data_IF_851844130928
#
_entry.id   IF_851844130928
#
_cell.length_a   1.000
_cell.length_b   1.000
_cell.length_c   1.000
_cell.angle_alpha   90.00
_cell.angle_beta   90.00
_cell.angle_gamma   90.00
#
_symmetry.space_group_name_H-M   'P 1'
#
loop_
_entity.id
_entity.type
_entity.pdbx_description
1 polymer ?
#
# COMPACT_ATOMS: atom_id res chain seq x y z
N UNK A 1 -20.78 16.68 -5.70
CA UNK A 1 -19.30 15.86 -5.81
C UNK A 1 -18.77 15.52 -4.47
N UNK A 2 -18.26 14.19 -4.20
CA UNK A 2 -17.41 13.86 -2.80
C UNK A 2 -16.12 13.87 -2.89
N UNK A 3 -15.48 14.63 -2.46
CA UNK A 3 -14.36 14.89 -2.45
C UNK A 3 -13.57 13.95 -1.50
N UNK A 4 -12.14 13.90 -1.44
CA UNK A 4 -11.33 13.40 -0.11
C UNK A 4 -11.31 14.02 0.75
N UNK A 5 -12.30 14.28 1.52
CA UNK A 5 -12.34 15.36 2.39
C UNK A 5 -11.85 13.95 4.05
N UNK A 6 -10.80 13.41 3.46
CA UNK A 6 -10.51 12.63 4.93
C UNK A 6 -11.16 10.98 4.64
N UNK A 7 -12.45 11.20 4.85
CA UNK A 7 -13.20 10.14 5.37
C UNK A 7 -14.16 9.33 4.03
N UNK A 8 -14.61 10.25 2.87
CA UNK A 8 -14.59 9.62 2.03
C UNK A 8 -14.36 10.28 0.36
N UNK A 9 -14.15 9.18 -0.18
CA UNK A 9 -13.98 9.65 -1.38
C UNK A 9 -14.74 9.97 -2.58
N UNK A 10 -14.48 10.82 -3.58
CA UNK A 10 -15.40 11.93 -4.48
C UNK A 10 -15.65 10.74 -5.55
N UNK A 11 -17.12 11.01 -5.93
CA UNK A 11 -17.75 10.34 -7.08
C UNK A 11 -16.61 10.05 -8.07
N UNK A 12 -16.07 10.92 -8.54
CA UNK A 12 -15.06 11.22 -9.60
C UNK A 12 -13.90 10.05 -9.19
N UNK A 13 -13.45 10.16 -7.98
CA UNK A 13 -12.22 9.32 -7.65
C UNK A 13 -12.49 7.46 -7.57
N UNK A 14 -13.36 8.00 -7.25
CA UNK A 14 -14.35 6.19 -7.28
C UNK A 14 -14.74 5.61 -8.62
N UNK A 15 -15.37 6.72 -9.63
CA UNK A 15 -15.23 6.48 -10.95
C UNK A 15 -13.44 6.03 -11.51
N UNK A 16 -12.91 6.78 -11.73
CA UNK A 16 -11.51 6.49 -11.76
C UNK A 16 -10.43 5.10 -11.08
N UNK A 17 -10.95 4.92 -9.91
CA UNK A 17 -10.43 3.55 -9.76
C UNK A 17 -11.28 2.38 -10.50
N UNK A 18 -12.34 2.58 -10.84
CA UNK A 18 -12.84 1.71 -11.39
C UNK A 18 -12.46 1.37 -12.68
N UNK A 19 -12.12 2.36 -13.04
CA UNK A 19 -11.62 2.65 -14.88
C UNK A 19 -10.14 1.81 -14.70
N UNK A 20 -9.73 1.73 -13.67
CA UNK A 20 -8.60 1.48 -13.61
C UNK A 20 -8.40 -0.14 -13.70
N UNK A 21 -9.42 -0.17 -12.65
CA UNK A 21 -9.30 -1.96 -12.78
C UNK A 21 -10.18 -2.45 -13.55
N UNK A 22 -10.71 -2.05 -14.62
CA UNK A 22 -10.99 -2.86 -15.76
C UNK A 22 -10.22 -2.37 -17.05
N UNK A 23 -9.09 -1.56 -16.52
CA UNK A 23 -8.03 -1.76 -17.12
C UNK A 23 -7.14 -2.74 -17.70
N UNK A 24 -6.87 -3.21 -19.01
CA UNK A 24 -6.32 -4.44 -19.31
C UNK A 24 -4.98 -4.19 -18.64
N UNK A 25 -4.66 -3.12 -19.06
CA UNK A 25 -2.61 -2.83 -18.64
C UNK A 25 -2.66 -3.28 -16.97
N UNK A 26 -3.69 -2.47 -15.96
CA UNK A 26 -4.01 -2.91 -14.42
C UNK A 26 -4.21 -4.50 -14.51
N UNK A 27 -5.20 -5.27 -15.26
CA UNK A 27 -5.78 -6.48 -14.96
C UNK A 27 -4.35 -7.22 -15.08
N UNK A 28 -3.44 -7.14 -16.53
CA UNK A 28 -2.58 -7.87 -16.51
C UNK A 28 -1.15 -7.75 -15.50
N UNK A 29 -1.18 -6.39 -15.41
CA UNK A 29 0.23 -6.57 -13.97
C UNK A 29 -0.36 -7.33 -12.43
N UNK A 30 -1.40 -7.05 -11.95
CA UNK A 30 -2.33 -7.52 -10.96
C UNK A 30 -2.02 -9.46 -11.26
N UNK A 31 -2.02 -9.63 -12.34
CA UNK A 31 -2.39 -11.31 -12.33
C UNK A 31 -1.01 -11.66 -12.51
N UNK A 32 0.15 -10.75 -13.40
CA UNK A 32 1.77 -10.71 -13.34
C UNK A 32 1.84 -11.02 -11.65
N UNK A 33 1.63 -10.15 -10.69
CA UNK A 33 1.73 -10.18 -9.56
C UNK A 33 1.68 -11.35 -8.83
N UNK A 34 0.52 -12.03 -9.09
CA UNK A 34 -0.17 -13.28 -8.35
C UNK A 34 0.56 -14.10 -9.26
N UNK A 35 1.48 -14.25 -9.61
CA UNK A 35 2.02 -15.34 -10.47
C UNK A 35 3.88 -15.32 -9.63
N UNK A 36 3.87 -14.52 -8.88
CA UNK A 36 5.56 -14.70 -8.33
C UNK A 36 5.22 -15.38 -7.67
N UNK A 37 6.33 -16.28 -6.85
CA UNK A 37 6.15 -17.54 -6.49
C UNK A 37 7.06 -17.56 -5.17
N UNK A 38 8.30 -16.17 -4.99
CA UNK A 38 8.70 -16.03 -3.81
C UNK A 38 9.68 -14.89 -3.88
N UNK A 39 10.17 -14.61 -2.61
CA UNK A 39 10.87 -13.22 -2.78
C UNK A 39 11.54 -12.97 -3.52
N UNK A 40 12.53 -14.02 -4.34
CA UNK A 40 13.66 -13.51 -5.13
C UNK A 40 13.02 -13.30 -6.51
N UNK A 41 12.16 -13.91 -6.84
CA UNK A 41 11.50 -13.13 -7.85
C UNK A 41 10.17 -11.74 -8.05
N UNK A 42 10.08 -11.36 -6.85
CA UNK A 42 9.65 -10.22 -6.97
C UNK A 42 10.51 -8.90 -6.63
N UNK A 43 11.60 -9.31 -5.93
CA UNK A 43 12.88 -8.39 -6.02
C UNK A 43 13.50 -8.48 -8.09
N UNK A 44 13.17 -9.40 -8.47
CA UNK A 44 13.53 -9.19 -10.37
C UNK A 44 12.79 -8.61 -11.02
N UNK A 45 11.25 -8.89 -10.26
CA UNK A 45 10.57 -8.27 -11.45
C UNK A 45 9.43 -6.81 -10.70
N UNK A 46 10.26 -6.21 -9.63
CA UNK A 46 9.76 -5.21 -9.04
C UNK A 46 11.19 -3.90 -9.51
N UNK A 47 12.51 -5.23 -9.87
CA UNK A 47 13.73 -4.17 -10.20
C UNK A 47 13.36 -3.59 -11.48
N UNK A 48 12.65 -4.39 -12.46
CA UNK A 48 12.53 -4.20 -13.91
C UNK A 48 11.47 -3.18 -14.07
N UNK A 49 10.86 -3.23 -13.21
CA UNK A 49 9.21 -2.93 -13.22
C UNK A 49 9.26 -1.61 -12.81
N UNK A 50 9.94 -0.97 -11.62
CA UNK A 50 10.26 0.09 -11.18
C UNK A 50 11.43 1.13 -10.95
N UNK A 51 10.95 2.24 -10.88
CA UNK A 51 12.61 3.06 -10.63
C UNK A 51 12.74 2.81 -9.73
N UNK A 52 14.14 3.36 -8.98
CA UNK A 52 14.57 3.05 -7.68
C UNK A 52 13.59 4.10 -7.09
N UNK A 53 13.35 5.36 -7.42
CA UNK A 53 12.31 6.27 -6.65
C UNK A 53 11.32 5.96 -6.32
N UNK A 54 10.70 5.28 -7.35
CA UNK A 54 9.25 4.59 -7.45
C UNK A 54 9.26 3.29 -6.67
N UNK A 55 10.16 2.79 -6.13
CA UNK A 55 9.92 1.28 -5.29
C UNK A 55 10.20 1.65 -3.73
N UNK A 56 11.11 3.08 -3.41
CA UNK A 56 11.43 3.64 -2.60
C UNK A 56 10.14 3.87 -1.77
N UNK A 57 9.63 4.70 -2.48
CA UNK A 57 8.37 5.38 -2.50
C UNK A 57 7.16 4.42 -2.23
N UNK A 58 6.93 3.32 -2.93
CA UNK A 58 6.11 2.52 -2.57
C UNK A 58 6.62 1.65 -1.32
N UNK A 59 7.67 1.26 -0.82
CA UNK A 59 8.43 0.56 0.58
C UNK A 59 7.87 1.56 1.70
N UNK A 60 8.39 3.10 1.56
CA UNK A 60 8.01 3.50 2.61
C UNK A 60 6.46 3.73 3.10
N UNK A 61 5.29 3.82 1.95
CA UNK A 61 4.22 3.71 2.13
C UNK A 61 3.66 2.44 3.67
N UNK A 62 4.32 1.48 2.62
CA UNK A 62 4.45 0.15 3.28
C UNK A 62 4.72 0.53 4.36
N UNK A 63 5.74 0.56 4.83
CA UNK A 63 6.50 0.50 6.15
C UNK A 63 5.92 1.69 6.91
N UNK A 64 5.18 2.73 6.87
CA UNK A 64 4.54 3.45 7.58
C UNK A 64 2.99 3.15 7.63
N UNK A 65 2.55 2.27 6.86
CA UNK A 65 1.25 1.35 7.73
C UNK A 65 1.05 0.68 8.51
N UNK A 66 2.35 -0.23 8.34
CA UNK A 66 2.73 -1.26 9.65
C UNK A 66 2.91 -0.65 10.79
N UNK A 67 3.65 0.60 10.57
CA UNK A 67 3.89 1.25 12.35
C UNK A 67 2.81 1.81 12.72
N UNK A 68 1.39 2.44 11.90
CA UNK A 68 0.34 2.90 12.53
C UNK A 68 -0.09 1.40 12.75
N UNK A 69 -0.40 0.65 12.24
CA UNK A 69 -0.84 -0.68 12.97
C UNK A 69 -0.46 -1.02 14.13
N UNK A 70 0.75 -0.46 14.42
CA UNK A 70 1.68 -0.91 15.80
C UNK A 70 1.79 0.38 16.65
N UNK A 71 0.72 1.22 16.66
CA UNK A 71 0.23 2.36 17.24
C UNK A 71 1.70 3.17 17.62
N UNK A 72 2.09 3.32 16.48
CA UNK A 72 3.81 4.32 17.18
C UNK A 72 3.46 5.79 16.16
N UNK A 73 4.05 6.44 17.03
CA UNK A 73 3.27 8.09 16.64
C UNK A 73 3.91 8.42 15.33
N UNK A 74 3.20 9.57 14.98
CA UNK A 74 3.46 10.30 13.99
C UNK A 74 5.07 10.75 13.67
N UNK A 75 5.29 10.95 14.86
CA UNK A 75 6.48 11.88 14.93
C UNK A 75 7.59 10.65 14.74
N UNK A 76 7.85 9.86 15.51
CA UNK A 76 8.97 8.41 15.74
C UNK A 76 8.44 7.76 13.78
N UNK A 77 6.91 7.79 13.51
CA UNK A 77 7.32 7.33 12.22
C UNK A 77 8.23 7.97 11.21
N UNK A 78 8.01 9.08 11.52
CA UNK A 78 8.25 10.50 10.14
C UNK A 78 9.97 10.24 10.51
N UNK A 79 10.26 10.16 11.85
CA UNK A 79 11.88 9.96 11.96
C UNK A 79 12.53 8.81 11.08
N UNK A 80 12.00 7.22 11.65
CA UNK A 80 11.99 6.29 10.85
C UNK A 80 12.23 6.30 9.28
N UNK A 81 11.25 6.63 8.84
CA UNK A 81 11.09 6.32 7.71
C UNK A 81 11.10 7.45 6.52
N UNK A 82 11.37 8.89 6.93
CA UNK A 82 11.53 9.84 6.43
C UNK A 82 10.14 10.53 5.74
N UNK A 83 9.37 9.53 5.98
CA UNK A 83 7.59 10.29 5.51
C UNK A 83 7.53 11.32 5.87
N UNK A 84 6.66 12.37 5.67
CA UNK A 84 6.68 13.29 5.71
C UNK A 84 4.94 13.15 6.41
N UNK A 85 4.85 13.95 7.22
CA UNK A 85 2.85 14.16 8.14
C UNK A 85 1.97 14.04 6.74
N UNK A 86 2.05 14.56 5.84
CA UNK A 86 1.26 14.25 4.65
C UNK A 86 0.60 13.07 3.99
N UNK A 87 2.20 12.21 3.96
CA UNK A 87 2.20 11.12 3.80
C UNK A 87 1.40 9.72 4.61
N UNK A 88 1.65 10.14 5.85
CA UNK A 88 1.41 9.82 6.83
C UNK A 88 -0.08 9.51 6.97
N UNK A 89 -0.37 10.89 7.01
CA UNK A 89 -1.94 11.26 6.85
C UNK A 89 -2.69 10.18 6.16
N UNK A 90 -2.26 10.67 4.69
CA UNK A 90 -2.71 9.49 3.97
C UNK A 90 -2.61 8.05 4.34
N UNK A 91 -2.04 7.24 4.36
CA UNK A 91 -1.65 6.15 4.39
C UNK A 91 -2.61 6.06 5.59
N UNK A 92 -2.92 6.60 7.08
CA UNK A 92 -3.25 6.34 7.74
C UNK A 92 -5.12 6.61 7.45
N UNK A 93 -5.61 7.23 7.14
CA UNK A 93 -6.64 7.04 5.95
C UNK A 93 -7.29 6.21 5.01
N UNK A 94 -6.22 5.32 4.12
CA UNK A 94 -6.32 4.50 3.72
C UNK A 94 -6.61 3.31 4.93
N UNK A 95 -5.73 3.01 5.57
CA UNK A 95 -6.08 2.57 6.69
C UNK A 95 -7.43 2.36 7.22
N UNK A 96 -7.66 2.93 7.18
CA UNK A 96 -9.33 3.38 8.24
C UNK A 96 -10.06 3.35 7.79
N UNK A 97 -10.76 4.16 5.78
CA UNK A 97 -11.42 4.11 4.86
C UNK A 97 -11.40 3.44 3.67
N UNK A 98 -10.29 3.15 3.27
CA UNK A 98 -9.78 2.68 2.01
C UNK A 98 -10.24 1.51 1.86
N UNK A 99 -9.67 0.89 0.68
CA UNK A 99 -10.19 -0.83 0.23
C UNK A 99 -9.72 -2.03 1.18
N UNK A 100 -8.88 -1.95 2.03
CA UNK A 100 -9.12 -2.36 2.89
C UNK A 100 -7.43 -3.54 2.74
N UNK A 101 -6.82 -3.20 1.93
CA UNK A 101 -5.00 -4.14 0.82
C UNK A 101 -4.62 -3.84 2.04
N UNK A 102 -4.38 -2.75 3.20
CA UNK A 102 -3.18 -2.67 3.80
C UNK A 102 -3.24 -3.67 4.89
N UNK A 103 -4.59 -4.01 5.37
CA UNK A 103 -5.15 -4.20 6.79
C UNK A 103 -4.82 -6.05 6.76
N UNK A 104 -5.70 -5.78 4.92
CA UNK A 104 -5.51 -7.90 4.59
C UNK A 104 -3.96 -8.28 4.40
N UNK A 105 -3.16 -7.68 3.82
CA UNK A 105 -1.97 -8.05 3.98
C UNK A 105 -0.82 -8.29 4.91
N UNK A 106 -1.07 -7.19 6.02
CA UNK A 106 -0.57 -7.07 7.10
C UNK A 106 -0.69 -8.14 8.43
N UNK A 107 -2.27 -8.42 7.76
CA UNK A 107 -2.88 -9.61 8.80
C UNK A 107 -2.27 -10.78 8.27
N UNK A 108 -2.26 -11.35 7.06
CA UNK A 108 -1.86 -11.97 6.63
C UNK A 108 -0.32 -12.49 6.73
N UNK A 109 0.51 -11.16 6.97
CA UNK A 109 2.31 -11.51 7.44
C UNK A 109 2.21 -11.99 8.90
N UNK A 110 1.13 -10.98 9.71
CA UNK A 110 1.31 -11.72 10.87
C UNK A 110 0.38 -12.99 11.41
N UNK A 111 -0.29 -13.75 10.78
CA UNK A 111 -0.47 -15.17 10.88
C UNK A 111 0.56 -16.22 10.45
N UNK A 112 1.06 -15.40 9.29
CA UNK A 112 2.36 -16.42 8.99
C UNK A 112 3.53 -16.49 9.70
N UNK A 113 3.79 -15.10 10.18
CA UNK A 113 5.03 -15.44 11.36
C UNK A 113 4.56 -15.81 12.87
N UNK A 114 3.04 -15.71 13.22
CA UNK A 114 2.74 -16.48 14.39
C UNK A 114 2.70 -18.52 14.17
N UNK A 115 2.64 -18.59 12.47
CA UNK A 115 2.69 -20.47 12.43
C UNK A 115 3.40 -21.04 12.17
N UNK A 116 4.84 -20.01 12.42
CA UNK A 116 6.27 -20.94 12.09
C UNK A 116 7.03 -20.65 13.42
N UNK A 117 6.33 -20.87 14.52
CA UNK A 117 6.71 -21.12 15.74
C UNK A 117 6.23 -22.68 16.30
#
# INVERSE_FOLDING_TARGET
MLKYIGKILTHEVICLIAELRNSKEVQDLMTGILNLDNIEECYKFFDDLCTIHELKSIAQRFAVAKMLKENITYSEIGEKTGASTATISRVNRCLNYGDGGYNLILKRMENNNNGND
#
